data_IF_699253863472
#
_entry.id   IF_699253863472
#
_cell.length_a   1.000
_cell.length_b   1.000
_cell.length_c   1.000
_cell.angle_alpha   90.00
_cell.angle_beta   90.00
_cell.angle_gamma   90.00
#
_symmetry.space_group_name_H-M   'P 1'
#
loop_
_entity.id
_entity.type
_entity.pdbx_description
1 polymer ?
#
# COMPACT_ATOMS: atom_id res chain seq x y z
N UNK A 1 2.48 -14.73 0.46
CA UNK A 1 1.40 -14.69 1.23
C UNK A 1 1.28 -15.38 2.63
N UNK A 2 0.69 -15.46 3.41
CA UNK A 2 -0.05 -16.24 4.89
C UNK A 2 -0.05 -17.55 4.53
N UNK A 3 0.56 -18.93 5.37
CA UNK A 3 0.50 -20.22 5.02
C UNK A 3 -1.11 -20.68 5.00
N UNK A 4 -1.69 -21.62 4.41
CA UNK A 4 -2.94 -22.33 3.81
C UNK A 4 -3.37 -22.92 5.38
N UNK A 5 -2.45 -23.71 6.20
CA UNK A 5 -2.78 -24.61 7.23
C UNK A 5 -3.44 -23.47 8.43
N UNK A 6 -2.47 -22.09 8.90
CA UNK A 6 -3.04 -21.35 9.50
C UNK A 6 -4.43 -20.90 9.39
N UNK A 7 -4.92 -20.49 8.28
CA UNK A 7 -5.76 -19.69 7.88
C UNK A 7 -7.54 -21.14 7.79
N UNK A 8 -6.96 -22.49 7.38
CA UNK A 8 -8.05 -23.43 7.87
C UNK A 8 -8.20 -23.61 8.78
N UNK A 9 -6.57 -23.69 9.85
CA UNK A 9 -6.87 -23.75 11.18
C UNK A 9 -8.12 -22.76 12.34
N UNK A 10 -8.16 -21.63 11.94
CA UNK A 10 -8.88 -20.69 12.35
C UNK A 10 -10.09 -20.63 11.66
N UNK A 11 -10.17 -20.69 10.36
CA UNK A 11 -11.88 -21.09 9.68
C UNK A 11 -13.07 -22.73 10.48
N UNK A 12 -12.46 -23.67 10.61
CA UNK A 12 -12.15 -24.60 11.09
C UNK A 12 -13.16 -24.29 12.90
N UNK A 13 -12.50 -23.78 13.50
CA UNK A 13 -12.22 -22.69 14.95
C UNK A 13 -13.54 -21.76 14.70
N UNK A 14 -14.08 -21.00 13.86
CA UNK A 14 -15.50 -20.91 13.49
C UNK A 14 -14.85 -19.01 13.68
N UNK A 15 -14.12 -19.05 13.19
CA UNK A 15 -13.62 -17.44 12.65
C UNK A 15 -14.65 -16.58 12.54
N UNK A 16 -15.19 -15.38 13.19
CA UNK A 16 -16.37 -14.94 12.87
C UNK A 16 -16.20 -13.26 11.83
N UNK A 17 -14.87 -12.68 11.99
CA UNK A 17 -14.35 -12.43 11.05
C UNK A 17 -13.17 -12.34 10.17
N UNK A 18 -13.21 -12.37 8.83
CA UNK A 18 -12.42 -12.78 7.67
C UNK A 18 -11.81 -11.82 6.89
N UNK A 19 -10.42 -11.34 6.96
CA UNK A 19 -9.77 -10.29 6.27
C UNK A 19 -8.79 -11.23 5.05
N UNK A 20 -8.98 -11.12 3.85
CA UNK A 20 -8.40 -11.19 2.75
C UNK A 20 -8.45 -10.65 1.63
N UNK A 21 -7.39 -10.92 0.92
CA UNK A 21 -7.66 -10.54 -0.57
C UNK A 21 -8.43 -10.99 -1.06
N UNK A 22 -9.46 -10.50 -2.41
CA UNK A 22 -10.09 -11.21 -2.91
C UNK A 22 -9.97 -12.34 -3.47
N UNK A 23 -8.29 -12.44 -4.03
CA UNK A 23 -8.47 -13.87 -4.87
C UNK A 23 -7.76 -14.86 -3.73
N UNK A 24 -7.56 -14.47 -2.48
CA UNK A 24 -7.87 -15.58 -1.78
C UNK A 24 -8.91 -15.78 -1.01
N UNK A 25 -9.85 -14.65 -0.65
CA UNK A 25 -11.52 -15.15 -0.49
C UNK A 25 -11.77 -16.41 -1.49
N UNK A 26 -11.67 -15.96 -2.77
CA UNK A 26 -12.28 -16.86 -3.50
C UNK A 26 -11.69 -17.93 -3.67
N UNK A 27 -10.59 -18.24 -3.26
CA UNK A 27 -10.14 -19.70 -3.35
C UNK A 27 -10.31 -20.40 -2.13
N UNK A 28 -10.31 -20.11 -1.00
CA UNK A 28 -11.15 -20.53 0.18
C UNK A 28 -12.84 -21.09 -0.27
N UNK A 29 -13.72 -20.17 -1.02
CA UNK A 29 -14.92 -20.61 -1.27
C UNK A 29 -15.16 -21.53 -2.20
N UNK A 30 -14.29 -21.93 -3.51
CA UNK A 30 -13.99 -22.53 -4.07
C UNK A 30 -13.20 -24.14 -4.05
N UNK A 31 -12.44 -24.00 -2.74
CA UNK A 31 -12.34 -24.88 -1.76
C UNK A 31 -14.07 -25.74 -1.03
N UNK A 32 -14.28 -24.98 -0.85
CA UNK A 32 -15.24 -24.70 0.03
C UNK A 32 -14.83 -25.20 1.43
N UNK A 33 -13.57 -23.99 2.01
CA UNK A 33 -13.18 -23.94 3.22
C UNK A 33 -13.29 -22.81 3.97
N UNK A 34 -13.91 -21.99 3.07
CA UNK A 34 -14.89 -20.88 3.51
C UNK A 34 -16.79 -20.78 2.94
N UNK A 35 -17.02 -20.74 4.41
CA UNK A 35 -18.78 -20.62 3.67
C UNK A 35 -19.25 -19.57 4.18
N UNK A 36 -20.04 -18.72 3.07
CA UNK A 36 -20.81 -17.26 3.27
C UNK A 36 -21.85 -17.22 2.97
N UNK A 37 -22.64 -18.76 3.13
CA UNK A 37 -24.63 -18.44 3.59
C UNK A 37 -24.86 -17.93 4.93
N UNK A 38 -23.88 -17.90 5.77
CA UNK A 38 -24.55 -17.16 6.87
C UNK A 38 -24.23 -15.30 6.84
N UNK A 39 -23.06 -15.35 6.01
CA UNK A 39 -22.70 -13.93 5.99
C UNK A 39 -23.27 -12.65 6.95
N UNK A 40 -23.06 -11.95 7.30
CA UNK A 40 -23.83 -10.64 7.66
C UNK A 40 -23.66 -9.21 7.09
N UNK A 41 -22.45 -9.25 7.03
CA UNK A 41 -21.40 -8.20 6.59
C UNK A 41 -20.33 -8.51 5.77
N UNK A 42 -20.66 -7.48 4.57
CA UNK A 42 -19.19 -7.66 3.88
C UNK A 42 -18.53 -6.07 3.45
N UNK A 43 -17.51 -5.87 4.07
CA UNK A 43 -16.84 -4.49 3.82
C UNK A 43 -15.52 -4.57 2.81
N UNK A 44 -15.76 -3.82 1.34
CA UNK A 44 -14.69 -3.69 0.31
C UNK A 44 -13.95 -2.39 0.78
N UNK A 45 -12.68 -2.59 1.07
CA UNK A 45 -11.94 -1.65 1.55
C UNK A 45 -10.84 -1.04 0.34
N UNK A 46 -10.53 0.00 -0.02
CA UNK A 46 -9.48 0.48 -0.89
C UNK A 46 -10.12 0.04 -2.27
N UNK A 47 -11.36 0.06 -3.10
CA UNK A 47 -11.63 -0.39 -3.76
C UNK A 47 -11.25 -0.26 -5.06
N UNK A 48 -10.99 0.79 -5.47
CA UNK A 48 -10.05 1.72 -6.43
C UNK A 48 -8.52 0.80 -6.30
N UNK A 49 -8.21 0.75 -5.18
CA UNK A 49 -6.78 -0.17 -5.20
C UNK A 49 -6.94 -1.30 -5.98
N UNK A 50 -8.27 -1.95 -5.58
CA UNK A 50 -8.50 -3.48 -5.82
C UNK A 50 -8.62 -3.44 -7.56
N UNK A 51 -9.16 -2.12 -8.24
CA UNK A 51 -9.27 -2.17 -9.79
C UNK A 51 -8.33 -1.93 -10.31
N UNK A 52 -7.23 -1.45 -9.52
CA UNK A 52 -5.86 -1.30 -10.22
C UNK A 52 -5.11 -2.34 -10.06
N UNK A 53 -5.41 -3.58 -9.33
CA UNK A 53 -4.71 -4.51 -9.22
C UNK A 53 -5.35 -5.74 -10.53
N UNK A 54 -6.50 -5.15 -10.91
CA UNK A 54 -6.82 -5.76 -11.62
C UNK A 54 -7.98 -7.29 -10.96
N UNK A 55 -8.65 -7.02 -9.28
CA UNK A 55 -9.39 -7.58 -8.77
C UNK A 55 -10.87 -7.69 -9.13
N UNK A 56 -11.23 -6.56 -9.96
CA UNK A 56 -12.69 -6.36 -9.69
C UNK A 56 -13.10 -7.48 -10.09
N UNK A 57 -13.01 -8.77 -11.16
CA UNK A 57 -13.88 -9.99 -11.65
C UNK A 57 -13.94 -10.77 -10.37
N UNK A 58 -12.75 -11.42 -9.50
CA UNK A 58 -12.65 -11.73 -8.27
C UNK A 58 -13.58 -10.78 -6.70
N UNK A 59 -13.90 -9.47 -7.50
CA UNK A 59 -14.52 -9.11 -6.20
C UNK A 59 -16.26 -9.64 -6.77
N UNK A 60 -16.28 -9.25 -7.93
CA UNK A 60 -17.87 -9.29 -8.52
C UNK A 60 -18.16 -10.58 -8.46
N UNK A 61 -17.18 -11.64 -8.29
CA UNK A 61 -17.80 -13.20 -8.26
C UNK A 61 -17.58 -13.25 -6.81
N UNK A 62 -16.69 -13.08 -6.04
CA UNK A 62 -17.04 -13.00 -4.64
C UNK A 62 -18.73 -12.44 -3.74
N UNK A 63 -19.05 -11.16 -4.59
CA UNK A 63 -20.40 -10.10 -4.27
C UNK A 63 -21.74 -11.31 -4.48
N UNK A 64 -21.33 -12.38 -5.99
CA UNK A 64 -22.48 -12.68 -6.34
C UNK A 64 -22.48 -14.42 -5.61
N UNK A 65 -21.95 -14.69 -4.27
CA UNK A 65 -21.47 -16.07 -3.56
C UNK A 65 -22.19 -15.69 -2.26
N UNK A 66 -22.16 -14.08 -1.83
CA UNK A 66 -23.15 -14.16 -0.76
C UNK A 66 -24.68 -14.09 -0.60
N UNK A 67 -25.15 -14.21 0.33
CA UNK A 67 -26.63 -14.45 1.29
C UNK A 67 -26.94 -12.99 0.65
N UNK A 68 -28.59 -13.35 0.16
CA UNK A 68 -29.55 -12.36 -0.52
C UNK A 68 -29.18 -11.41 0.53
N UNK A 69 -29.71 -11.94 1.94
CA UNK A 69 -29.66 -10.76 3.40
C UNK A 69 -28.66 -10.20 4.31
N UNK A 70 -27.62 -9.26 3.69
CA UNK A 70 -26.68 -9.06 4.16
C UNK A 70 -26.04 -7.28 3.79
N UNK A 71 -25.70 -6.66 4.87
CA UNK A 71 -24.84 -5.49 4.70
C UNK A 71 -23.59 -4.91 4.14
N UNK A 72 -23.75 -4.41 2.73
CA UNK A 72 -22.50 -3.94 1.99
C UNK A 72 -22.25 -2.71 2.40
N UNK A 73 -20.57 -2.70 2.99
CA UNK A 73 -19.77 -1.25 3.01
C UNK A 73 -18.92 -0.95 1.90
N UNK A 74 -18.80 0.06 0.86
CA UNK A 74 -17.52 0.13 0.36
C UNK A 74 -16.75 1.27 0.38
N UNK A 75 -15.58 1.48 0.82
CA UNK A 75 -14.38 2.09 0.80
C UNK A 75 -13.61 2.69 -0.40
N UNK A 76 -13.31 3.67 -0.75
CA UNK A 76 -12.46 3.89 -1.84
C UNK A 76 -12.40 5.46 -1.78
N UNK A 77 -11.01 5.69 -2.28
CA UNK A 77 -10.43 7.54 -2.26
C UNK A 77 -10.92 8.26 -4.04
N UNK A 78 -11.74 7.26 -4.92
CA UNK A 78 -12.06 7.42 -6.02
C UNK A 78 -13.09 6.77 -5.97
N UNK A 79 -14.00 7.30 -7.14
CA UNK A 79 -15.28 6.87 -7.73
C UNK A 79 -15.45 6.52 -9.33
N UNK A 80 -14.08 5.50 -9.66
CA UNK A 80 -14.18 5.34 -11.03
C UNK A 80 -15.68 4.59 -11.63
N UNK A 81 -15.93 4.48 -12.97
CA UNK A 81 -16.96 4.10 -13.23
C UNK A 81 -16.99 2.25 -12.96
N UNK A 82 -15.96 1.77 -13.18
CA UNK A 82 -16.10 0.46 -12.59
C UNK A 82 -16.60 0.12 -11.23
N UNK A 83 -16.18 0.89 -10.58
CA UNK A 83 -16.69 0.78 -8.94
C UNK A 83 -17.79 1.56 -8.61
N UNK A 84 -18.27 2.18 -9.17
CA UNK A 84 -19.83 2.55 -9.53
C UNK A 84 -21.00 1.60 -9.89
N UNK A 85 -19.79 0.62 -10.92
CA UNK A 85 -21.06 -0.30 -11.44
C UNK A 85 -21.23 -1.72 -10.68
N UNK A 86 -20.37 -1.63 -9.91
CA UNK A 86 -20.30 -2.89 -8.80
C UNK A 86 -21.23 -1.71 -7.68
N UNK A 87 -21.44 -0.89 -7.14
CA UNK A 87 -22.22 -0.23 -6.15
C UNK A 87 -23.30 -0.69 -6.82
N UNK A 88 -23.66 -0.53 -7.93
CA UNK A 88 -25.59 -0.30 -8.56
C UNK A 88 -26.01 -1.49 -8.70
N UNK A 89 -24.68 -2.83 -9.29
CA UNK A 89 -25.47 -4.20 -8.87
C UNK A 89 -25.37 -4.94 -7.94
N UNK A 90 -24.32 -4.61 -6.98
CA UNK A 90 -24.69 -5.55 -5.28
C UNK A 90 -24.95 -4.61 -4.41
N UNK A 91 -24.98 -3.66 -4.65
CA UNK A 91 -25.61 -2.59 -3.12
C UNK A 91 -27.30 -2.53 -3.33
N UNK A 92 -28.07 -2.39 -2.48
CA UNK A 92 -29.24 -2.03 -2.68
C UNK A 92 -29.45 -0.71 -1.65
N UNK A 93 -30.06 0.39 -2.61
CA UNK A 93 -30.31 1.83 -2.12
C UNK A 93 -29.18 2.69 -1.14
N UNK A 94 -27.97 2.42 -1.69
CA UNK A 94 -26.65 2.91 -0.67
C UNK A 94 -26.85 4.03 -0.42
N UNK A 95 -26.52 4.61 1.06
CA UNK A 95 -26.35 5.97 1.27
C UNK A 95 -24.16 6.09 0.89
N UNK A 96 -24.34 7.53 0.28
CA UNK A 96 -23.25 8.37 -0.41
C UNK A 96 -22.94 9.04 0.99
N UNK A 97 -21.80 8.18 1.67
CA UNK A 97 -20.86 9.65 2.56
C UNK A 97 -19.62 9.64 2.00
N UNK A 98 -19.57 11.14 1.32
CA UNK A 98 -18.57 12.15 1.05
C UNK A 98 -17.95 12.60 2.21
N UNK A 99 -16.69 12.44 2.52
CA UNK A 99 -15.82 13.13 3.09
C UNK A 99 -15.10 14.54 2.48
N UNK A 100 -15.55 15.21 2.58
CA UNK A 100 -15.18 17.13 2.31
C UNK A 100 -13.43 16.89 2.66
N UNK A 101 -12.33 16.89 2.20
CA UNK A 101 -11.24 17.13 2.53
C UNK A 101 -10.76 18.74 2.94
N UNK A 102 -11.16 18.75 3.81
CA UNK A 102 -10.59 20.03 4.46
C UNK A 102 -8.90 20.69 4.38
N UNK A 103 -8.90 21.69 4.27
CA UNK A 103 -7.42 21.93 3.86
C UNK A 103 -6.77 22.14 5.34
N UNK A 104 -7.29 22.17 6.34
CA UNK A 104 -7.27 22.28 7.63
C UNK A 104 -6.93 21.12 8.41
N UNK A 105 -7.03 19.52 7.84
CA UNK A 105 -7.22 18.70 7.91
C UNK A 105 -6.43 17.32 7.21
N UNK A 106 -5.46 18.16 6.08
CA UNK A 106 -4.23 17.59 5.32
C UNK A 106 -3.09 17.48 5.61
N UNK A 107 -2.88 15.89 5.60
CA UNK A 107 -1.19 15.68 6.36
C UNK A 107 -0.18 17.17 5.96
N UNK A 108 0.54 17.42 7.14
CA UNK A 108 1.73 18.42 7.00
C UNK A 108 2.97 17.70 6.15
N UNK A 109 2.60 17.72 5.34
CA UNK A 109 4.05 17.26 4.49
C UNK A 109 4.69 17.87 3.25
N UNK A 110 6.08 18.56 3.92
CA UNK A 110 6.50 18.92 2.74
C UNK A 110 7.31 18.49 2.00
N UNK A 111 7.05 19.18 0.32
CA UNK A 111 6.74 18.14 -0.73
C UNK A 111 8.36 19.06 -1.58
N UNK A 112 9.40 18.76 -1.90
CA UNK A 112 10.54 18.76 -3.15
C UNK A 112 10.40 18.11 -3.83
N UNK A 113 10.69 18.71 -5.18
CA UNK A 113 11.29 18.29 -6.39
C UNK A 113 12.49 18.10 -7.34
N UNK A 114 13.61 17.40 -7.08
CA UNK A 114 14.91 17.64 -7.47
C UNK A 114 15.14 16.88 -8.86
N UNK A 115 15.32 18.33 -10.04
CA UNK A 115 15.90 17.17 -11.56
C UNK A 115 16.86 16.65 -11.70
N UNK A 116 17.48 15.47 -11.61
CA UNK A 116 18.53 14.45 -11.58
C UNK A 116 18.29 14.27 -12.83
N UNK A 117 19.38 13.88 -13.33
CA UNK A 117 20.18 12.93 -14.63
C UNK A 117 20.09 11.29 -14.19
N UNK A 118 19.61 10.33 -15.14
CA UNK A 118 19.73 9.48 -14.45
C UNK A 118 20.48 8.72 -13.61
N UNK A 119 21.51 8.62 -14.56
CA UNK A 119 22.77 8.20 -14.14
C UNK A 119 23.67 9.09 -13.16
N UNK A 120 22.78 9.57 -12.21
CA UNK A 120 23.43 10.75 -11.13
C UNK A 120 22.27 10.29 -9.88
N UNK A 121 21.55 9.57 -10.04
CA UNK A 121 20.22 9.41 -8.85
C UNK A 121 20.69 8.69 -7.69
N UNK A 122 21.77 7.94 -8.02
CA UNK A 122 22.82 7.66 -6.91
C UNK A 122 23.45 8.20 -5.99
N UNK A 123 24.33 8.79 -6.48
CA UNK A 123 24.69 10.24 -5.65
C UNK A 123 23.94 11.44 -5.32
N UNK A 124 23.21 11.44 -6.05
CA UNK A 124 21.45 12.83 -5.35
C UNK A 124 21.22 12.39 -3.90
N UNK A 125 20.65 10.50 -4.33
CA UNK A 125 20.19 10.08 -3.18
C UNK A 125 20.76 9.95 -1.84
N UNK A 126 22.19 9.36 -1.84
CA UNK A 126 23.45 9.26 -1.36
C UNK A 126 23.35 11.15 -0.10
N UNK A 127 24.02 12.22 -1.45
CA UNK A 127 24.29 13.08 -0.58
C UNK A 127 22.91 13.64 0.01
N UNK A 128 21.70 13.82 -0.19
CA UNK A 128 20.19 14.15 0.37
C UNK A 128 20.13 13.48 1.89
N UNK A 129 20.47 12.46 1.76
CA UNK A 129 20.63 11.67 2.98
C UNK A 129 21.51 11.63 4.10
N UNK A 130 22.70 12.03 3.29
CA UNK A 130 23.63 12.42 4.60
C UNK A 130 23.41 13.66 4.89
N UNK A 131 22.70 14.41 4.62
CA UNK A 131 22.46 15.70 5.48
C UNK A 131 21.01 16.05 5.15
N UNK A 132 20.01 15.11 5.40
CA UNK A 132 18.50 15.18 6.08
C UNK A 132 18.87 14.31 6.98
N UNK A 133 17.99 15.36 8.32
CA UNK A 133 17.67 14.25 9.01
C UNK A 133 16.23 14.22 8.92
N UNK A 134 15.94 12.42 9.82
CA UNK A 134 15.04 11.72 9.24
C UNK A 134 14.99 10.84 10.73
N UNK A 135 14.01 10.31 11.06
CA UNK A 135 13.44 9.25 11.86
C UNK A 135 13.38 7.60 11.13
N UNK A 136 12.84 7.70 10.38
CA UNK A 136 12.91 6.53 9.85
C UNK A 136 12.44 7.14 8.04
N UNK A 137 13.18 6.27 6.90
CA UNK A 137 12.30 7.05 5.47
C UNK A 137 11.71 5.28 5.03
N UNK A 138 11.20 5.89 3.61
CA UNK A 138 10.60 5.21 2.65
C UNK A 138 11.05 5.40 1.16
N UNK A 139 11.88 4.46 0.83
CA UNK A 139 12.37 4.83 -0.70
C UNK A 139 11.79 3.91 -1.61
N UNK A 140 10.98 4.30 -2.34
CA UNK A 140 10.08 4.33 -3.64
C UNK A 140 11.66 3.53 -4.73
N UNK A 141 10.90 2.68 -5.27
CA UNK A 141 11.95 2.32 -6.59
C UNK A 141 10.35 1.43 -7.32
N UNK A 142 10.31 1.53 -9.00
CA UNK A 142 9.72 0.84 -9.86
C UNK A 142 9.57 -0.39 -10.01
N UNK A 143 11.14 -1.50 -9.41
CA UNK A 143 10.89 -2.40 -9.59
C UNK A 143 11.45 -3.31 -8.56
N UNK A 144 11.30 -4.37 -8.37
CA UNK A 144 11.67 -5.73 -7.16
C UNK A 144 13.56 -5.50 -7.35
N UNK A 145 13.72 -5.23 -8.62
CA UNK A 145 15.41 -5.12 -9.05
C UNK A 145 15.97 -4.19 -8.00
N UNK A 146 15.42 -2.96 -8.36
CA UNK A 146 15.64 -1.41 -8.32
C UNK A 146 15.20 -1.25 -6.66
N UNK A 147 14.85 -2.39 -5.92
CA UNK A 147 14.36 -2.27 -4.76
C UNK A 147 16.11 -2.74 -3.68
N UNK A 148 16.33 -3.98 -4.31
CA UNK A 148 17.52 -4.36 -4.13
C UNK A 148 19.11 -3.57 -4.47
N UNK A 149 19.01 -3.20 -5.46
CA UNK A 149 20.21 -2.38 -5.88
C UNK A 149 20.11 -0.95 -5.30
N UNK A 150 19.57 -0.23 -5.14
CA UNK A 150 19.29 1.31 -4.16
C UNK A 150 19.60 0.65 -2.67
N UNK A 151 19.13 -0.71 -1.64
CA UNK A 151 19.26 -1.07 -1.01
C UNK A 151 21.14 -1.43 -0.27
N UNK A 152 21.36 -2.33 -1.44
CA UNK A 152 22.89 -2.98 -1.67
C UNK A 152 23.69 -1.13 -1.85
N UNK A 153 23.33 -0.49 -2.33
CA UNK A 153 23.65 1.25 -2.58
C UNK A 153 24.24 1.13 -1.18
N UNK A 154 23.03 1.60 -0.43
CA UNK A 154 22.40 2.26 0.70
C UNK A 154 23.54 1.74 1.85
N UNK A 155 23.53 0.23 2.35
CA UNK A 155 24.67 -0.66 2.98
C UNK A 155 25.63 -0.13 2.96
N UNK A 156 26.17 -0.37 1.50
CA UNK A 156 27.25 -0.24 1.21
C UNK A 156 28.10 1.38 1.88
N UNK A 157 27.27 1.98 2.27
CA UNK A 157 27.05 3.71 2.73
C UNK A 157 27.12 3.89 4.03
N UNK A 158 27.00 2.76 4.51
CA UNK A 158 26.94 2.85 6.52
C UNK A 158 25.33 2.97 7.07
N UNK A 159 24.77 3.30 5.50
CA UNK A 159 23.02 3.22 6.26
C UNK A 159 22.26 2.17 6.57
N UNK A 160 21.49 2.01 7.37
CA UNK A 160 20.69 0.84 7.90
C UNK A 160 19.58 0.18 6.91
N UNK A 161 19.58 -0.18 5.99
CA UNK A 161 18.86 -0.22 5.08
C UNK A 161 17.95 -1.58 4.95
N UNK A 162 16.93 -1.73 4.03
CA UNK A 162 16.40 -3.44 3.52
C UNK A 162 15.39 -3.32 2.51
N UNK A 163 15.56 -4.14 1.40
CA UNK A 163 14.64 -4.20 0.66
C UNK A 163 13.28 -4.18 1.33
N UNK A 164 12.11 -4.24 0.63
CA UNK A 164 10.77 -4.44 0.65
C UNK A 164 10.02 -4.58 -0.48
N UNK A 165 9.73 -6.13 -1.41
CA UNK A 165 9.54 -6.40 -2.58
C UNK A 165 8.54 -7.85 -2.45
N UNK A 166 7.61 -7.87 -3.45
CA UNK A 166 6.67 -8.95 -3.69
C UNK A 166 6.87 -10.12 -3.76
N UNK A 167 8.60 -10.60 -3.48
CA UNK A 167 9.43 -11.91 -3.69
C UNK A 167 9.87 -12.66 -1.93
N UNK A 168 9.70 -11.64 -0.88
CA UNK A 168 10.03 -11.59 0.18
C UNK A 168 8.40 -12.90 0.92
N UNK A 169 8.99 -13.64 1.43
CA UNK A 169 8.05 -14.28 2.80
C UNK A 169 7.10 -13.60 3.76
N UNK A 170 6.08 -13.92 4.09
CA UNK A 170 5.38 -12.96 5.04
C UNK A 170 5.64 -12.28 6.15
N UNK A 171 6.60 -13.57 6.58
CA UNK A 171 7.83 -13.78 7.71
C UNK A 171 9.09 -12.12 8.04
N UNK A 172 9.71 -12.58 6.43
CA UNK A 172 10.55 -11.35 6.71
C UNK A 172 9.81 -10.40 6.68
N UNK A 173 9.10 -9.91 5.63
CA UNK A 173 8.16 -8.62 5.53
C UNK A 173 8.06 -7.94 7.16
N UNK A 174 7.11 -9.23 7.75
CA UNK A 174 6.39 -8.45 9.15
C UNK A 174 8.18 -8.27 9.92
N UNK A 175 9.27 -9.33 10.12
CA UNK A 175 10.58 -8.75 10.61
C UNK A 175 11.23 -7.17 10.12
N UNK A 176 10.75 -7.24 8.91
CA UNK A 176 11.53 -5.98 8.18
C UNK A 176 10.48 -4.92 8.86
N UNK A 177 9.43 -5.05 8.64
CA UNK A 177 8.83 -3.92 9.29
C UNK A 177 8.83 -3.29 10.67
N UNK A 178 8.63 -4.31 11.44
CA UNK A 178 8.92 -4.30 13.20
C UNK A 178 10.50 -3.90 13.48
N UNK A 179 11.75 -3.96 12.67
CA UNK A 179 13.00 -3.66 12.57
C UNK A 179 12.73 -2.24 12.29
N UNK A 180 12.10 -1.44 11.38
CA UNK A 180 11.78 -0.28 10.78
C UNK A 180 10.74 0.58 12.12
N UNK A 181 10.06 -0.15 12.84
CA UNK A 181 9.42 0.18 13.71
C UNK A 181 9.81 0.60 15.28
N UNK A 182 10.73 -0.73 15.39
CA UNK A 182 11.88 -0.29 16.32
C UNK A 182 13.10 0.40 16.62
N UNK A 183 13.22 0.61 15.42
CA UNK A 183 14.62 1.94 15.26
C UNK A 183 15.73 0.90 15.04
N UNK A 184 15.38 -0.37 14.82
CA UNK A 184 17.00 -0.78 14.10
C UNK A 184 17.17 -1.30 12.65
N UNK A 185 16.41 -0.90 12.28
CA UNK A 185 16.19 -0.19 10.67
C UNK A 185 15.73 1.23 10.53
N UNK A 186 16.77 2.20 9.84
CA UNK A 186 16.25 3.37 9.17
C UNK A 186 15.62 3.86 8.01
N UNK A 187 16.07 2.15 7.04
CA UNK A 187 15.50 2.90 5.77
C UNK A 187 15.04 1.97 4.81
N UNK A 188 13.42 1.41 4.66
CA UNK A 188 13.35 0.55 3.62
C UNK A 188 12.93 1.22 1.99
N UNK A 189 13.78 0.41 1.61
CA UNK A 189 13.06 0.77 -0.34
C UNK A 189 12.13 -0.42 -0.50
N UNK A 190 11.56 0.40 -1.37
CA UNK A 190 10.13 -0.69 -1.48
C UNK A 190 9.55 -0.12 -2.77
N UNK A 191 8.58 -1.11 -3.59
CA UNK A 191 8.13 -0.97 -4.39
C UNK A 191 6.98 -0.51 -3.69
N UNK A 192 5.38 0.07 -4.98
CA UNK A 192 4.58 0.82 -4.65
C UNK A 192 3.25 -0.42 -3.97
N UNK A 193 3.52 -2.13 -4.40
CA UNK A 193 2.49 -2.99 -4.19
C UNK A 193 3.01 -3.37 -2.79
N UNK A 194 4.64 -3.85 -2.35
CA UNK A 194 4.90 -3.62 -1.12
C UNK A 194 4.89 -3.27 0.23
N UNK A 195 4.65 -1.34 -0.37
CA UNK A 195 4.77 -0.59 0.52
C UNK A 195 2.76 -0.12 0.97
N UNK A 196 2.46 -1.03 0.72
CA UNK A 196 0.80 -0.74 0.52
C UNK A 196 0.72 -1.26 2.06
N UNK A 197 -0.03 -0.39 2.71
CA UNK A 197 -0.78 -0.50 4.48
C UNK A 197 0.42 -0.53 5.38
N UNK A 198 1.81 -0.34 4.84
CA UNK A 198 2.57 -0.02 5.90
C UNK A 198 1.76 1.29 6.57
N UNK A 199 1.98 1.23 8.01
CA UNK A 199 1.60 2.17 9.15
C UNK A 199 2.54 2.88 10.28
N UNK A 200 3.12 3.38 9.57
CA UNK A 200 4.61 2.98 10.30
C UNK A 200 4.55 4.84 11.51
N UNK A 201 4.66 5.60 12.50
CA UNK A 201 4.42 6.86 12.68
C UNK A 201 5.72 7.31 12.78
N UNK A 202 6.88 6.07 12.52
CA UNK A 202 8.08 6.94 12.47
C UNK A 202 8.53 7.40 11.29
N UNK A 203 7.81 6.91 10.34
CA UNK A 203 8.06 7.34 9.12
C UNK A 203 8.34 9.03 9.00
N UNK A 204 9.55 9.52 8.97
CA UNK A 204 9.46 11.06 8.78
C UNK A 204 10.10 11.43 7.31
N UNK A 205 10.06 10.34 6.22
CA UNK A 205 11.02 10.91 5.03
C UNK A 205 10.14 9.72 4.11
N UNK A 206 9.29 10.30 2.64
CA UNK A 206 9.24 9.65 1.68
C UNK A 206 9.90 10.18 0.64
N UNK A 207 11.31 9.19 -0.14
CA UNK A 207 11.86 9.48 -1.41
C UNK A 207 11.23 8.93 -2.37
N UNK A 208 10.46 9.35 -3.13
CA UNK A 208 10.07 8.68 -4.86
C UNK A 208 11.79 8.90 -5.45
N UNK A 209 12.30 7.90 -5.42
CA UNK A 209 13.11 7.60 -6.53
C UNK A 209 13.31 7.25 -7.36
N UNK A 210 12.35 6.59 -7.79
CA UNK A 210 11.46 6.72 -9.58
C UNK A 210 9.85 7.41 -9.26
N UNK A 211 10.06 8.02 -10.45
CA UNK A 211 8.48 9.07 -10.61
C UNK A 211 7.25 7.75 -9.97
N UNK A 212 6.25 7.84 -9.60
CA UNK A 212 4.95 7.12 -9.56
C UNK A 212 4.24 7.10 -10.96
N UNK A 213 3.55 6.20 -11.13
CA UNK A 213 2.75 6.33 -12.66
C UNK A 213 1.67 6.88 -12.61
N UNK A 214 1.35 7.38 -11.64
CA UNK A 214 0.36 8.35 -11.39
C UNK A 214 0.12 8.97 -10.51
N UNK A 215 -0.80 10.56 -10.42
CA UNK A 215 -0.77 11.30 -9.06
C UNK A 215 -1.37 10.90 -7.85
N UNK A 216 -2.58 9.63 -8.03
CA UNK A 216 -2.89 8.72 -7.08
C UNK A 216 -1.82 8.11 -6.25
N UNK A 217 -1.02 7.42 -7.23
CA UNK A 217 -0.06 6.82 -6.97
C UNK A 217 1.31 7.58 -6.33
N UNK A 218 1.11 8.75 -6.34
CA UNK A 218 2.29 9.84 -5.52
C UNK A 218 1.52 10.11 -4.10
N UNK A 219 0.27 10.45 -4.36
CA UNK A 219 -0.40 10.61 -3.21
C UNK A 219 -0.32 9.54 -2.08
N UNK A 220 -0.56 8.32 -2.73
CA UNK A 220 -0.71 7.19 -1.61
C UNK A 220 1.17 6.85 -1.29
N UNK A 221 1.96 7.35 -1.71
CA UNK A 221 3.80 7.24 -1.62
C UNK A 221 3.65 7.86 -0.22
N UNK A 222 3.33 9.49 -0.34
CA UNK A 222 3.75 10.46 0.42
C UNK A 222 2.32 10.32 1.62
N UNK A 223 1.62 9.68 1.68
CA UNK A 223 0.61 9.38 2.46
C UNK A 223 1.13 8.03 3.78
N UNK A 224 2.60 7.37 3.72
CA UNK A 224 3.54 7.25 4.60
C UNK A 224 4.17 7.50 5.47
N UNK A 225 4.17 9.14 4.93
CA UNK A 225 4.77 9.98 6.13
C UNK A 225 3.24 11.39 6.96
N UNK A 226 3.70 12.10 7.61
CA UNK A 226 2.68 13.24 7.78
C UNK A 226 1.24 12.74 8.58
N UNK A 227 1.60 11.24 9.70
CA UNK A 227 0.60 10.67 10.36
C UNK A 227 0.36 11.19 11.72
N UNK A 228 -0.63 10.83 12.28
CA UNK A 228 -0.70 11.07 13.70
C UNK A 228 -0.36 12.26 13.72
N UNK A 229 -0.91 13.80 13.26
CA UNK A 229 -0.48 15.15 13.60
C UNK A 229 0.92 15.36 13.32
N UNK A 230 1.75 14.70 13.15
CA UNK A 230 3.03 14.83 12.94
C UNK A 230 3.48 15.02 11.24
N UNK A 231 4.54 16.33 11.28
CA UNK A 231 5.16 17.23 9.72
C UNK A 231 5.85 15.76 8.76
N UNK A 232 5.74 15.78 7.66
CA UNK A 232 6.65 14.29 7.32
C UNK A 232 7.37 15.25 5.87
N UNK A 233 8.07 14.98 5.21
CA UNK A 233 9.06 15.49 4.04
C UNK A 233 9.07 14.66 2.62
N UNK A 234 8.90 14.68 1.65
CA UNK A 234 8.92 14.25 0.71
C UNK A 234 9.60 14.72 -0.39
N UNK A 235 10.62 13.95 -1.01
CA UNK A 235 11.36 13.95 -2.20
C UNK A 235 10.97 13.38 -3.33
N UNK A 236 10.68 14.11 -4.23
CA UNK A 236 10.69 13.22 -6.06
C UNK A 236 12.00 13.27 -6.65
N UNK A 237 12.26 12.31 -7.34
CA UNK A 237 13.69 13.10 -8.18
C UNK A 237 12.68 12.73 -9.59
N UNK A 238 13.29 13.20 -10.69
CA UNK A 238 12.55 13.77 -11.94
C UNK A 238 13.96 13.41 -13.06
N UNK A 239 13.73 12.76 -13.53
CA UNK A 239 14.85 12.99 -14.86
C UNK A 239 14.40 13.87 -15.91
N UNK A 240 14.93 14.66 -16.41
CA UNK A 240 14.64 15.12 -17.70
C UNK A 240 13.58 14.91 -18.43
N UNK A 241 13.69 13.48 -19.16
CA UNK A 241 12.70 12.71 -20.07
C UNK A 241 11.62 12.44 -19.71
N UNK A 242 11.33 12.61 -18.30
CA UNK A 242 10.09 12.17 -17.18
C UNK A 242 9.16 13.93 -16.98
N UNK A 243 9.64 15.09 -17.37
CA UNK A 243 8.96 15.59 -16.80
C UNK A 243 7.90 16.03 -17.66
N UNK A 244 7.69 15.84 -18.52
CA UNK A 244 6.08 15.85 -19.68
C UNK A 244 5.23 14.15 -18.85
N UNK A 245 5.44 13.57 -17.72
CA UNK A 245 4.55 12.84 -16.96
C UNK A 245 3.98 13.53 -15.71
#
# INVERSE_FOLDING_TARGET
>A
GQRYDIQLRALKQGAQVVVGTPGRILDHIRRNTLNLSELKAIVLDEADEMLRMGFIDDVETVMAELPEEHQTALFSATMPEPIRRITKRFMNNPQEVKIKVNNDNAPDIEQNCWYVQGFRKNDALLRFLEVEEFDAAIIFTRTKTGTLDVTELLEKHGFRAAALNGDMTQQLREQTLDRLRNGSLDIVVATDVAARGIDIERISLVVNYDIPLDAESYVHRIGRTGRAGRSGRALLFVEPRERRL
#
